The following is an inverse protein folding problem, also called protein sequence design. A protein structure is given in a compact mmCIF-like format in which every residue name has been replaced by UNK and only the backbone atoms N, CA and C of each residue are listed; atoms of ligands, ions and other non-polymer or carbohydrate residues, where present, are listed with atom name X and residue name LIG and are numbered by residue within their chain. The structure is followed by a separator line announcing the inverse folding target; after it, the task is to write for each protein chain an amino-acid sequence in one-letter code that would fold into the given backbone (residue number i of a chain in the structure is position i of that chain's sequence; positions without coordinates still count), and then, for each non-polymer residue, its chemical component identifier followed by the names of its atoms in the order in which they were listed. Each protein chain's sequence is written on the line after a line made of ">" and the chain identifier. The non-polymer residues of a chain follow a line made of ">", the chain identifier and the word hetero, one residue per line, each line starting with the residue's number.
data_IF_264418837468
#
_entry.id   IF_264418837468
#
_cell.length_a   1.000
_cell.length_b   1.000
_cell.length_c   1.000
_cell.angle_alpha   90.00
_cell.angle_beta   90.00
_cell.angle_gamma   90.00
#
_symmetry.space_group_name_H-M   'P 1'
#
loop_
_entity.id
_entity.type
_entity.pdbx_description
1 polymer ?
#
# COMPACT_ATOMS: atom_id res chain seq x y z
N UNK A 1 -5.15 -6.24 22.56
CA UNK A 1 -4.96 -6.01 21.42
C UNK A 1 -6.16 -5.13 21.07
N UNK A 2 -5.58 -4.03 20.00
CA UNK A 2 -6.97 -3.46 19.41
C UNK A 2 -7.26 -3.63 18.08
N UNK A 3 -8.52 -3.38 17.97
CA UNK A 3 -9.16 -3.38 16.27
C UNK A 3 -9.56 -2.27 16.31
N UNK A 4 -9.09 -1.52 14.64
CA UNK A 4 -10.04 -0.31 14.39
C UNK A 4 -11.24 -0.87 13.24
N UNK A 5 -12.17 -0.23 13.73
CA UNK A 5 -14.06 -0.49 13.19
C UNK A 5 -13.88 0.47 12.46
N UNK A 6 -14.86 -0.08 11.59
CA UNK A 6 -15.14 1.50 10.75
C UNK A 6 -15.67 1.02 9.64
N UNK A 7 -15.01 0.32 8.84
CA UNK A 7 -15.35 -0.06 7.62
C UNK A 7 -16.39 -0.95 6.92
N UNK A 8 -17.38 -1.14 6.24
CA UNK A 8 -18.60 -1.28 6.19
C UNK A 8 -18.57 -2.58 4.89
N UNK A 9 -17.35 -3.13 4.83
CA UNK A 9 -16.81 -4.37 3.77
C UNK A 9 -15.70 -4.54 3.86
N UNK A 10 -15.01 -5.35 3.32
CA UNK A 10 -13.37 -5.80 2.72
C UNK A 10 -12.64 -5.23 3.09
N UNK A 11 -11.24 -5.17 3.99
CA UNK A 11 -10.33 -4.10 3.81
C UNK A 11 -9.27 -4.30 3.27
N UNK A 12 -9.15 -4.20 1.87
CA UNK A 12 -8.37 -5.15 0.98
C UNK A 12 -7.16 -4.35 0.87
N UNK A 13 -6.58 -2.98 1.27
CA UNK A 13 -5.41 -2.51 1.30
C UNK A 13 -5.20 -1.64 2.61
N UNK A 14 -3.82 -1.82 3.33
CA UNK A 14 -3.05 -1.41 4.17
C UNK A 14 -2.08 -0.84 4.34
N UNK A 15 -1.86 0.71 4.84
CA UNK A 15 -0.28 0.81 4.80
C UNK A 15 -0.14 1.68 6.24
N UNK A 16 1.23 1.26 6.76
CA UNK A 16 1.70 1.97 7.84
C UNK A 16 2.61 2.70 7.34
N UNK A 17 1.84 4.12 8.73
CA UNK A 17 3.12 5.31 8.24
C UNK A 17 4.25 5.17 8.69
N UNK A 18 5.50 5.59 7.85
CA UNK A 18 7.01 4.96 8.65
C UNK A 18 7.31 5.50 9.82
N UNK A 19 6.44 6.67 10.49
CA UNK A 19 6.47 6.70 11.97
C UNK A 19 6.11 6.08 12.38
N UNK A 20 5.50 4.64 12.55
CA UNK A 20 4.10 3.96 12.84
C UNK A 20 3.30 4.28 14.22
N UNK A 21 2.95 5.91 13.34
CA UNK A 21 2.07 6.70 14.21
C UNK A 21 0.37 6.43 13.95
N UNK A 22 0.33 6.44 12.22
CA UNK A 22 -0.38 6.34 11.39
C UNK A 22 -0.78 5.36 10.63
N UNK A 23 -1.78 4.62 10.69
CA UNK A 23 -1.96 3.24 9.12
C UNK A 23 -3.12 4.13 8.72
N UNK A 24 -2.98 3.81 6.89
CA UNK A 24 -4.01 3.89 6.13
C UNK A 24 -4.56 2.83 5.56
N UNK A 25 -5.82 2.61 5.53
CA UNK A 25 -6.53 1.50 4.83
C UNK A 25 -7.60 1.77 3.94
N UNK A 26 -7.42 0.90 2.98
CA UNK A 26 -8.56 0.63 1.54
C UNK A 26 -9.86 -0.38 1.68
N UNK A 27 -11.03 -0.07 1.23
CA UNK A 27 -12.31 -0.98 1.56
C UNK A 27 -12.94 -1.18 0.66
N UNK A 28 -13.79 -2.25 -0.01
CA UNK A 28 -14.87 -2.46 -0.56
C UNK A 28 -15.65 -1.38 -0.02
N UNK A 29 -15.79 -0.66 0.49
CA UNK A 29 -16.91 0.23 1.00
C UNK A 29 -16.65 1.44 0.41
N UNK A 30 -15.36 1.75 -0.49
CA UNK A 30 -15.21 2.54 -1.40
C UNK A 30 -14.78 3.60 -0.97
N UNK A 31 -13.86 3.76 0.80
CA UNK A 31 -13.61 4.87 1.53
C UNK A 31 -12.16 4.25 1.62
N UNK A 32 -11.39 5.09 1.75
CA UNK A 32 -10.11 5.48 2.18
C UNK A 32 -10.47 5.99 3.67
N UNK A 33 -9.39 5.47 4.86
CA UNK A 33 -9.41 5.80 6.21
C UNK A 33 -8.26 5.96 6.99
N UNK A 34 -8.03 6.73 8.00
CA UNK A 34 -6.38 7.18 8.31
C UNK A 34 -6.76 6.89 9.80
N UNK A 35 -5.74 6.16 10.07
CA UNK A 35 -6.54 5.80 11.89
C UNK A 35 -5.03 6.02 12.42
N UNK A 36 -5.58 6.46 13.70
CA UNK A 36 -4.06 6.89 14.79
C UNK A 36 -3.73 5.49 15.52
N UNK A 37 -2.71 4.74 15.26
CA UNK A 37 -1.89 3.89 16.23
C UNK A 37 -2.33 3.54 17.64
N UNK A 38 -2.98 2.46 18.33
CA UNK A 38 -2.86 2.71 19.65
C UNK A 38 -1.81 2.66 20.11
N UNK A 39 -1.32 3.77 21.15
CA UNK A 39 -0.01 3.80 21.96
C UNK A 39 0.22 2.52 22.87
N UNK A 40 0.88 2.20 23.06
CA UNK A 40 1.56 1.04 23.99
C UNK A 40 1.40 1.52 25.56
N UNK A 41 0.08 1.13 25.79
CA UNK A 41 -0.52 1.70 27.65
C UNK A 41 0.81 1.12 28.44
N UNK A 42 1.76 2.28 28.61
CA UNK A 42 2.97 2.70 29.82
C UNK A 42 2.25 2.43 30.97
N UNK A 43 2.62 1.53 31.91
CA UNK A 43 2.72 1.21 33.24
C UNK A 43 1.54 1.23 33.96
N UNK A 44 0.60 -0.36 34.24
CA UNK A 44 0.23 -0.49 35.50
C UNK A 44 0.62 -0.21 36.78
N UNK A 45 1.26 0.92 37.39
CA UNK A 45 1.55 1.46 38.53
C UNK A 45 0.27 1.89 39.20
N UNK A 46 -0.65 1.62 40.50
CA UNK A 46 -0.75 1.36 41.48
C UNK A 46 -2.39 1.48 42.28
N UNK A 47 -2.22 0.07 42.90
CA UNK A 47 -2.88 -0.17 44.31
C UNK A 47 -4.82 -0.04 44.34
N UNK A 48 -5.71 -0.35 44.29
CA UNK A 48 -6.50 -0.46 45.66
C UNK A 48 -6.52 -2.58 45.82
N UNK A 49 -6.18 -3.04 46.88
CA UNK A 49 -6.68 -4.51 47.53
C UNK A 49 -8.02 -4.14 47.40
N UNK A 50 -8.75 -5.71 46.86
CA UNK A 50 -9.70 -6.16 46.96
C UNK A 50 -9.70 -7.72 46.97
N UNK A 51 -10.84 -8.44 47.58
CA UNK A 51 -10.26 -9.94 48.20
C UNK A 51 -11.28 -10.64 47.05
N UNK A 52 -10.59 -11.74 46.48
CA UNK A 52 -10.95 -12.89 46.05
C UNK A 52 -12.24 -13.00 45.24
N UNK A 53 -12.44 -13.69 44.00
CA UNK A 53 -13.13 -14.70 43.63
C UNK A 53 -12.04 -15.40 42.18
N UNK A 54 -11.37 -16.77 42.20
CA UNK A 54 -11.03 -17.20 40.92
C UNK A 54 -12.18 -17.77 39.84
N UNK A 55 -12.46 -16.78 38.80
CA UNK A 55 -12.43 -18.08 37.45
C UNK A 55 -12.61 -16.47 36.79
N UNK A 56 -11.69 -16.40 36.17
CA UNK A 56 -10.82 -15.66 34.88
C UNK A 56 -10.02 -16.08 34.04
N UNK A 57 -11.05 -16.85 33.18
CA UNK A 57 -10.28 -17.14 31.78
C UNK A 57 -9.73 -15.59 31.20
N UNK A 58 -8.79 -15.23 31.13
CA UNK A 58 -7.95 -14.16 30.64
C UNK A 58 -9.11 -13.10 29.70
N UNK A 59 -9.78 -12.23 30.00
CA UNK A 59 -10.83 -11.53 28.88
C UNK A 59 -9.45 -10.49 28.14
N UNK A 60 -9.28 -10.64 27.28
CA UNK A 60 -8.55 -9.90 26.60
C UNK A 60 -9.16 -8.62 26.41
N UNK A 61 -8.89 -7.64 26.75
CA UNK A 61 -10.14 -6.20 26.52
C UNK A 61 -9.79 -5.57 25.04
N UNK A 62 -10.94 -5.83 24.13
CA UNK A 62 -10.54 -5.01 22.95
C UNK A 62 -10.76 -3.93 23.25
N UNK A 63 -10.27 -2.36 22.56
CA UNK A 63 -9.85 -1.33 22.56
C UNK A 63 -10.34 -1.03 20.81
N UNK A 64 -11.50 -0.51 20.45
CA UNK A 64 -12.38 -0.45 19.81
C UNK A 64 -11.82 1.09 19.62
N UNK A 65 -10.72 1.78 18.08
CA UNK A 65 -11.01 2.87 17.65
C UNK A 65 -11.48 3.02 16.38
N UNK A 66 -11.87 4.47 16.33
CA UNK A 66 -12.86 4.29 14.92
C UNK A 66 -11.92 5.36 14.13
N UNK A 67 -12.04 5.52 13.08
CA UNK A 67 -10.88 6.32 11.90
C UNK A 67 -10.86 7.80 12.23
N UNK A 68 -9.66 8.47 12.35
CA UNK A 68 -9.22 9.88 12.32
C UNK A 68 -9.56 10.48 11.26
N UNK A 69 -9.77 9.96 10.16
CA UNK A 69 -10.48 10.67 8.96
C UNK A 69 -11.02 9.59 7.85
N UNK A 70 -12.19 9.80 7.28
CA UNK A 70 -12.92 8.77 6.44
C UNK A 70 -12.79 10.06 4.89
N UNK A 71 -11.95 9.58 4.10
CA UNK A 71 -12.02 9.69 2.91
C UNK A 71 -12.85 9.28 1.61
N UNK A 72 -13.93 10.19 1.45
CA UNK A 72 -15.06 9.48 0.23
C UNK A 72 -14.88 10.10 -1.04
N UNK A 73 -15.12 9.26 -2.21
CA UNK A 73 -14.65 9.81 -3.42
C UNK A 73 -14.80 8.87 -4.23
N UNK A 74 -14.00 7.51 -3.88
CA UNK A 74 -13.94 6.30 -5.56
C UNK A 74 -15.48 6.32 -4.91
N UNK A 75 -16.07 5.57 -6.10
CA UNK A 75 -17.19 4.39 -6.58
C UNK A 75 -17.04 3.35 -6.52
N UNK A 76 -15.79 2.71 -6.55
CA UNK A 76 -15.98 1.58 -6.48
C UNK A 76 -14.86 0.94 -5.30
N UNK A 77 -14.72 -0.47 -5.50
CA UNK A 77 -13.71 -0.59 -4.65
C UNK A 77 -11.99 0.00 -4.18
N UNK A 78 -11.71 -0.15 -3.40
CA UNK A 78 -10.57 0.59 -3.09
C UNK A 78 -9.63 -0.69 -3.07
N UNK A 79 -8.56 -0.75 -4.02
CA UNK A 79 -7.60 -1.92 -3.83
C UNK A 79 -6.53 -1.52 -3.70
N UNK A 80 -5.61 -0.06 -3.55
CA UNK A 80 -4.38 -0.21 -3.04
C UNK A 80 -4.59 1.94 -2.52
N UNK A 81 -3.51 1.48 -1.69
CA UNK A 81 -3.30 2.75 -0.97
C UNK A 81 -1.82 3.03 -0.30
N UNK A 82 -1.46 4.02 -0.55
CA UNK A 82 0.27 4.40 0.64
C UNK A 82 0.11 5.96 0.21
N UNK A 83 0.78 5.98 2.05
CA UNK A 83 1.32 7.16 2.29
C UNK A 83 2.45 7.58 1.24
N UNK A 84 2.53 8.78 0.48
CA UNK A 84 3.84 9.88 -0.07
C UNK A 84 4.51 9.74 0.88
N UNK A 85 5.93 9.43 0.72
CA UNK A 85 7.28 9.49 1.74
C UNK A 85 7.11 11.11 1.44
N UNK A 86 7.57 11.91 2.80
CA UNK A 86 8.62 12.78 3.20
C UNK A 86 9.43 12.91 2.76
N UNK A 87 9.78 14.23 1.62
CA UNK A 87 10.94 14.43 1.22
C UNK A 87 11.67 16.05 2.00
N UNK A 88 10.85 16.40 2.47
CA UNK A 88 11.17 17.59 3.02
C UNK A 88 9.93 18.03 4.51
N UNK A 89 10.32 18.23 5.58
CA UNK A 89 9.21 18.78 6.27
C UNK A 89 8.33 19.89 5.85
N UNK A 90 8.55 20.54 4.45
CA UNK A 90 7.18 21.11 4.30
C UNK A 90 6.61 20.14 2.89
N UNK A 91 6.66 18.79 2.65
CA UNK A 91 5.68 18.09 2.54
C UNK A 91 4.30 17.82 3.30
N UNK A 92 3.16 18.01 2.48
CA UNK A 92 1.79 17.80 3.31
C UNK A 92 1.62 16.16 3.09
N UNK A 93 0.92 16.02 4.10
CA UNK A 93 0.78 15.05 4.49
C UNK A 93 -0.79 14.15 3.98
N UNK A 94 0.39 13.82 2.94
CA UNK A 94 -0.41 13.07 1.71
C UNK A 94 -0.83 11.74 1.30
N UNK A 95 -1.84 11.25 1.24
CA UNK A 95 -2.24 9.94 1.35
C UNK A 95 -2.40 9.52 -0.40
N UNK A 96 -2.18 8.71 -1.27
CA UNK A 96 -2.60 8.15 -2.64
C UNK A 96 -2.92 6.59 -2.56
N UNK A 97 -4.49 6.53 -2.66
CA UNK A 97 -5.31 5.60 -3.53
C UNK A 97 -5.68 5.14 -4.35
N UNK A 98 -5.79 4.03 -5.12
CA UNK A 98 -6.55 3.62 -6.29
C UNK A 98 -7.72 2.35 -6.06
N UNK A 99 -8.48 2.31 -7.00
CA UNK A 99 -9.49 1.53 -7.17
C UNK A 99 -9.81 0.87 -8.34
N UNK A 100 -10.84 0.42 -8.16
CA UNK A 100 -11.30 -0.37 -9.51
C UNK A 100 -12.54 0.29 -10.18
N UNK A 101 -12.50 1.28 -9.68
CA UNK A 101 -13.26 2.90 -10.70
C UNK A 101 -11.89 3.55 -11.43
N UNK A 102 -10.90 2.65 -11.41
CA UNK A 102 -9.58 3.38 -12.58
C UNK A 102 -9.54 5.01 -12.22
N UNK A 103 -9.43 5.07 -11.01
CA UNK A 103 -8.81 6.45 -10.58
C UNK A 103 -7.70 5.87 -9.81
N UNK A 104 -6.61 6.86 -10.12
CA UNK A 104 -6.22 7.13 -8.40
C UNK A 104 -6.25 8.35 -7.90
N UNK A 105 -6.68 8.74 -6.89
CA UNK A 105 -6.85 9.82 -5.96
C UNK A 105 -5.62 10.28 -4.97
N UNK A 106 -4.94 11.87 -4.99
CA UNK A 106 -4.26 12.09 -3.86
C UNK A 106 -5.02 13.16 -3.10
N UNK A 107 -5.14 12.49 -1.47
CA UNK A 107 -5.46 13.12 -0.89
C UNK A 107 -4.95 14.07 0.02
N UNK A 108 -4.65 14.91 -0.11
CA UNK A 108 -4.42 15.90 1.60
C UNK A 108 -4.95 15.90 2.78
N UNK A 109 -4.43 15.63 3.57
CA UNK A 109 -4.69 15.05 5.34
C UNK A 109 -4.92 16.27 5.75
N UNK A 110 -4.66 17.35 5.63
CA UNK A 110 -4.94 18.65 6.04
C UNK A 110 -6.03 19.77 5.65
N UNK A 111 -6.18 19.33 4.44
CA UNK A 111 -7.32 19.59 4.08
C UNK A 111 -8.61 18.25 4.39
N UNK A 112 -8.14 17.13 4.50
CA UNK A 112 -9.16 16.25 4.51
C UNK A 112 -9.94 16.35 3.28
N UNK A 113 -9.26 16.23 1.62
CA UNK A 113 -10.54 16.52 0.81
C UNK A 113 -9.06 16.00 -0.50
N UNK A 114 -9.70 15.61 -1.92
CA UNK A 114 -9.05 15.30 -2.43
C UNK A 114 -8.37 16.04 -3.69
N UNK A 115 -6.74 16.55 -3.38
CA UNK A 115 -6.59 17.37 -4.26
C UNK A 115 -6.34 17.16 -5.46
N UNK A 116 -6.29 15.49 -5.82
CA UNK A 116 -6.39 15.51 -7.49
C UNK A 116 -6.70 14.47 -7.51
N UNK A 117 -7.65 13.94 -9.04
CA UNK A 117 -7.82 12.81 -9.75
C UNK A 117 -7.57 12.26 -11.03
N UNK A 118 -6.02 11.49 -10.66
CA UNK A 118 -5.97 11.07 -12.10
C UNK A 118 -6.69 9.75 -12.62
N UNK A 119 -7.36 9.89 -13.90
CA UNK A 119 -8.30 8.95 -14.34
C UNK A 119 -7.63 8.54 -15.58
N UNK A 120 -7.36 6.98 -15.43
CA UNK A 120 -7.35 5.30 -16.15
C UNK A 120 -7.93 5.06 -16.65
N UNK A 121 -7.66 4.47 -17.87
CA UNK A 121 -8.66 3.53 -18.75
C UNK A 121 -8.94 1.83 -18.29
N UNK A 122 -8.47 1.63 -17.23
CA UNK A 122 -8.36 0.06 -16.63
C UNK A 122 -8.11 0.22 -14.79
N UNK A 123 -9.04 -0.97 -14.38
CA UNK A 123 -8.76 -1.33 -12.77
C UNK A 123 -7.89 -1.44 -12.16
N UNK A 124 -7.66 -0.86 -11.16
CA UNK A 124 -6.05 -0.58 -10.45
C UNK A 124 -6.45 -1.98 -9.44
N UNK A 125 -5.54 -2.95 -9.39
CA UNK A 125 -5.10 -4.25 -8.31
C UNK A 125 -4.32 -3.47 -7.32
N UNK A 126 -3.05 -3.12 -7.48
CA UNK A 126 -2.32 -2.53 -6.22
C UNK A 126 -1.29 -0.94 -6.53
N UNK A 127 -1.24 -0.35 -5.48
CA UNK A 127 -0.64 0.98 -6.18
C UNK A 127 0.87 0.86 -5.20
N UNK A 128 1.72 1.50 -5.41
CA UNK A 128 2.99 1.87 -4.73
C UNK A 128 3.55 3.40 -4.90
N UNK A 129 3.90 4.08 -4.36
CA UNK A 129 4.25 5.34 -4.02
C UNK A 129 5.68 5.57 -3.75
N UNK A 130 6.71 6.41 -4.85
CA UNK A 130 8.20 6.43 -4.52
C UNK A 130 8.10 7.75 -3.56
N UNK A 131 9.31 8.53 -3.29
CA UNK A 131 9.86 9.35 -2.73
C UNK A 131 9.85 10.75 -3.51
N UNK A 132 9.98 10.52 -4.74
CA UNK A 132 9.71 11.81 -5.40
C UNK A 132 8.00 12.25 -5.78
N UNK A 133 6.90 11.11 -5.49
CA UNK A 133 5.88 11.22 -5.97
C UNK A 133 5.52 10.96 -6.70
N UNK A 134 6.35 9.80 -7.71
CA UNK A 134 5.79 8.84 -9.05
C UNK A 134 4.71 7.53 -8.12
N UNK A 135 4.14 7.31 -9.18
CA UNK A 135 3.13 6.34 -8.55
C UNK A 135 3.07 5.01 -9.38
N UNK A 136 3.29 3.74 -9.14
CA UNK A 136 3.50 3.06 -9.92
C UNK A 136 2.01 1.82 -9.58
N UNK A 137 0.93 1.44 -10.67
CA UNK A 137 -0.15 1.00 -10.78
C UNK A 137 0.08 -0.86 -10.83
N UNK A 138 -0.27 -1.44 -10.52
CA UNK A 138 -0.94 -3.02 -10.71
C UNK A 138 -1.70 -3.21 -11.44
N UNK A 139 -2.08 -3.49 -12.64
CA UNK A 139 -3.60 -4.10 -14.04
C UNK A 139 -3.62 -5.34 -13.76
N UNK A 140 -4.97 -5.42 -13.79
CA UNK A 140 -5.61 -7.29 -14.58
C UNK A 140 -5.15 -7.18 -16.23
N UNK A 141 -4.91 -5.98 -16.58
CA UNK A 141 -4.33 -5.58 -17.80
C UNK A 141 -2.74 -6.35 -18.19
N UNK A 142 -2.27 -7.02 -17.54
CA UNK A 142 -1.06 -7.45 -17.58
C UNK A 142 -0.15 -6.35 -17.63
N UNK A 143 -0.26 -5.18 -16.86
CA UNK A 143 0.27 -4.45 -17.52
C UNK A 143 1.03 -3.28 -15.62
N UNK A 144 1.80 -2.81 -15.71
CA UNK A 144 2.14 -2.06 -14.57
C UNK A 144 2.30 -0.62 -15.57
N UNK A 145 1.29 0.26 -14.69
CA UNK A 145 1.81 1.80 -15.39
C UNK A 145 2.56 2.66 -14.30
N UNK A 146 2.70 3.80 -14.60
CA UNK A 146 4.10 4.64 -14.06
C UNK A 146 3.34 6.09 -14.40
N UNK A 147 2.70 6.55 -13.64
CA UNK A 147 1.72 7.99 -12.90
C UNK A 147 3.20 9.20 -12.67
N UNK A 148 2.94 10.10 -13.33
CA UNK A 148 3.74 11.57 -12.94
C UNK A 148 2.48 12.61 -12.82
N UNK A 149 1.77 12.90 -11.30
CA UNK A 149 0.76 13.68 -10.87
C UNK A 149 1.41 15.11 -11.37
N UNK A 150 2.22 15.63 -12.02
CA UNK A 150 3.39 16.90 -11.92
C UNK A 150 2.56 16.97 -13.50
N UNK A 151 2.41 15.92 -13.92
CA UNK A 151 2.29 16.18 -15.80
C UNK A 151 1.06 16.68 -15.91
N UNK A 152 0.20 16.91 -15.10
CA UNK A 152 -1.08 17.41 -15.52
C UNK A 152 -1.00 18.96 -15.47
N UNK A 153 0.06 19.46 -14.94
CA UNK A 153 0.12 21.27 -15.15
C UNK A 153 0.64 21.09 -16.06
N UNK A 154 1.44 20.50 -16.94
CA UNK A 154 2.11 20.67 -17.96
C UNK A 154 1.36 20.11 -19.45
N UNK A 155 0.29 19.86 -19.53
CA UNK A 155 -0.51 19.43 -20.14
C UNK A 155 0.09 18.11 -20.89
N UNK A 156 1.37 17.30 -19.89
CA UNK A 156 1.45 16.18 -20.74
C UNK A 156 0.84 14.88 -20.39
N UNK A 157 0.64 13.24 -20.97
CA UNK A 157 -0.04 12.49 -20.73
C UNK A 157 0.40 12.13 -19.09
N UNK A 158 -0.60 11.65 -18.25
CA UNK A 158 -0.06 11.31 -16.78
C UNK A 158 0.34 10.17 -16.51
N UNK A 159 0.14 9.11 -17.43
CA UNK A 159 0.63 7.90 -17.75
C UNK A 159 1.48 7.80 -18.63
N UNK A 160 3.06 8.06 -17.56
CA UNK A 160 4.48 8.71 -18.23
C UNK A 160 4.55 7.13 -19.18
N UNK A 161 4.53 5.69 -19.08
CA UNK A 161 5.25 4.84 -18.49
C UNK A 161 3.85 3.42 -18.88
N UNK A 162 3.84 2.53 -19.48
CA UNK A 162 3.49 1.11 -19.36
C UNK A 162 4.41 0.34 -20.22
N UNK A 163 4.80 -0.72 -18.64
CA UNK A 163 5.27 -2.11 -18.54
C UNK A 163 4.58 -3.13 -19.19
N UNK A 164 4.74 -4.17 -20.21
CA UNK A 164 4.26 -5.18 -20.88
C UNK A 164 5.20 -6.15 -20.83
N UNK A 165 4.96 -7.07 -19.73
CA UNK A 165 5.96 -8.52 -19.92
C UNK A 165 5.26 -9.74 -18.78
N UNK A 166 4.54 -9.01 -18.19
CA UNK A 166 3.54 -10.19 -17.31
C UNK A 166 2.97 -10.58 -18.77
N UNK A 167 2.01 -11.80 -17.96
CA UNK A 167 1.76 -12.82 -18.93
C UNK A 167 0.20 -13.41 -18.05
N UNK A 168 0.13 -12.56 -17.47
CA UNK A 168 -1.14 -12.62 -16.29
C UNK A 168 -1.43 -11.51 -15.81
N UNK A 169 -3.07 -10.97 -14.96
CA UNK A 169 -3.08 -10.38 -14.16
C UNK A 169 -1.80 -10.06 -13.14
N UNK A 170 -1.54 -8.60 -12.97
CA UNK A 170 -0.43 -8.07 -11.86
C UNK A 170 -1.15 -7.87 -10.86
N UNK A 171 -0.74 -8.59 -9.74
CA UNK A 171 -1.42 -8.45 -8.15
C UNK A 171 -0.54 -7.32 -7.41
N UNK A 172 0.41 -7.30 -7.63
CA UNK A 172 0.92 -6.65 -6.32
C UNK A 172 2.64 -5.53 -7.41
N UNK A 173 2.42 -4.19 -6.82
CA UNK A 173 3.60 -3.66 -7.37
C UNK A 173 4.42 -2.72 -6.03
N UNK A 174 5.44 -2.93 -6.10
CA UNK A 174 6.13 -1.76 -4.97
C UNK A 174 7.82 -1.86 -5.18
N UNK A 175 7.76 0.12 -4.98
CA UNK A 175 8.95 0.80 -5.22
C UNK A 175 10.22 0.35 -4.25
N UNK A 176 11.16 0.54 -4.65
CA UNK A 176 12.51 0.12 -3.92
C UNK A 176 12.38 1.74 -3.18
N UNK A 177 12.37 1.04 -1.27
CA UNK A 177 12.30 2.20 -0.45
C UNK A 177 14.07 3.21 -0.38
N UNK A 178 14.61 3.07 -1.20
CA UNK A 178 15.86 3.83 -1.18
C UNK A 178 15.64 5.01 -2.36
N UNK A 179 15.74 6.10 -1.63
CA UNK A 179 15.70 7.28 -1.93
C UNK A 179 16.63 7.20 -3.75
N UNK A 180 18.09 6.37 -3.12
CA UNK A 180 19.03 6.32 -4.06
C UNK A 180 18.69 5.69 -5.13
N UNK A 181 17.84 4.49 -5.32
CA UNK A 181 17.46 3.62 -6.13
C UNK A 181 15.71 3.68 -6.33
N UNK A 182 15.41 5.17 -6.46
CA UNK A 182 13.74 5.56 -6.60
C UNK A 182 13.49 5.04 -8.05
N UNK A 183 13.98 4.79 -8.67
CA UNK A 183 14.28 4.45 -10.06
C UNK A 183 13.76 2.60 -10.44
N UNK A 184 14.20 2.12 -9.23
CA UNK A 184 13.60 0.67 -9.28
C UNK A 184 12.46 0.44 -8.84
N UNK A 185 12.07 -0.75 -8.94
CA UNK A 185 10.40 -1.47 -8.35
C UNK A 185 10.48 -2.82 -8.61
N UNK A 186 9.71 -3.85 -8.26
CA UNK A 186 9.58 -4.64 -8.36
C UNK A 186 7.84 -4.81 -8.77
N UNK A 187 7.61 -6.42 -9.71
CA UNK A 187 5.87 -6.53 -9.83
C UNK A 187 5.84 -8.22 -10.10
N UNK A 188 4.72 -8.57 -9.25
CA UNK A 188 4.47 -9.48 -9.20
C UNK A 188 3.10 -9.90 -9.76
N UNK A 189 2.75 -10.89 -10.40
CA UNK A 189 1.68 -11.64 -10.97
C UNK A 189 1.11 -12.98 -10.91
N UNK A 190 -0.01 -12.91 -11.20
CA UNK A 190 -0.60 -14.47 -11.26
C UNK A 190 -0.03 -15.43 -12.21
N UNK A 191 0.68 -15.09 -12.95
CA UNK A 191 1.76 -16.13 -13.69
C UNK A 191 2.85 -16.85 -13.19
N UNK A 192 2.82 -16.11 -11.89
CA UNK A 192 3.72 -17.34 -10.63
C UNK A 192 5.33 -16.52 -10.48
N UNK A 193 5.22 -15.54 -11.51
CA UNK A 193 6.66 -14.85 -11.74
C UNK A 193 6.48 -13.29 -10.85
N UNK A 194 7.78 -12.99 -9.99
CA UNK A 194 7.92 -11.71 -10.02
C UNK A 194 8.96 -11.36 -10.77
N UNK A 195 8.97 -9.82 -11.07
CA UNK A 195 10.02 -9.29 -11.63
C UNK A 195 10.82 -7.46 -11.18
N UNK A 196 12.22 -7.94 -11.35
CA UNK A 196 12.41 -6.55 -10.90
C UNK A 196 12.42 -5.64 -12.39
N UNK A 197 12.56 -3.86 -12.12
CA UNK A 197 12.46 -3.16 -12.95
C UNK A 197 13.41 -2.05 -12.68
N UNK A 198 13.55 -1.35 -13.96
CA UNK A 198 14.18 -0.24 -13.82
C UNK A 198 13.15 0.71 -14.64
N UNK A 199 12.63 1.55 -13.96
CA UNK A 199 11.22 2.22 -14.41
C UNK A 199 11.99 3.30 -15.90
N UNK A 200 13.25 3.53 -15.59
CA UNK A 200 13.84 4.19 -16.94
C UNK A 200 13.92 3.05 -18.41
N UNK A 201 13.54 1.90 -17.95
CA UNK A 201 13.79 0.80 -19.32
C UNK A 201 12.44 0.52 -19.31
N UNK A 202 12.18 -0.25 -20.30
CA UNK A 202 10.41 -0.79 -20.71
C UNK A 202 10.82 -2.44 -20.81
N UNK A 203 12.14 -2.59 -20.41
CA UNK A 203 12.02 -4.31 -19.66
C UNK A 203 12.81 -4.70 -18.78
N UNK A 204 12.25 -5.55 -18.02
CA UNK A 204 12.67 -5.64 -16.95
C UNK A 204 13.62 -6.23 -16.69
N UNK A 205 14.79 -6.26 -15.72
CA UNK A 205 15.99 -6.04 -15.10
C UNK A 205 16.28 -7.70 -14.70
N UNK A 206 15.24 -8.55 -14.37
CA UNK A 206 14.98 -9.69 -13.92
C UNK A 206 13.83 -10.25 -13.97
N UNK A 207 13.85 -11.30 -14.80
CA UNK A 207 12.45 -12.53 -14.18
C UNK A 207 12.44 -13.23 -13.27
N UNK A 208 11.93 -13.64 -12.13
CA UNK A 208 12.29 -14.74 -10.92
C UNK A 208 10.44 -15.91 -11.35
N UNK A 209 10.80 -17.07 -11.55
CA UNK A 209 10.14 -17.20 -11.20
C UNK A 209 9.88 -17.78 -9.66
N UNK A 210 8.58 -17.23 -8.76
CA UNK A 210 8.31 -17.16 -7.47
C UNK A 210 7.52 -17.97 -7.19
N UNK A 211 6.68 -18.41 -7.67
CA UNK A 211 5.71 -19.38 -7.18
C UNK A 211 5.19 -20.67 -8.46
N UNK A 212 4.64 -21.47 -8.14
CA UNK A 212 4.11 -22.49 -8.57
C UNK A 212 2.40 -22.33 -8.89
N UNK A 213 1.65 -21.14 -8.59
CA UNK A 213 0.19 -20.52 -8.86
C UNK A 213 0.65 -19.27 -8.47
N UNK A 214 -0.29 -18.70 -8.51
CA UNK A 214 -0.32 -17.14 -8.43
C UNK A 214 0.46 -16.75 -7.52
N UNK A 215 1.47 -15.51 -7.86
CA UNK A 215 2.01 -14.09 -6.57
C UNK A 215 0.77 -13.61 -6.10
N UNK A 216 0.43 -13.80 -4.83
CA UNK A 216 -0.84 -13.15 -4.75
C UNK A 216 -0.22 -11.48 -4.19
N UNK A 217 0.65 -11.47 -3.70
CA UNK A 217 1.56 -10.16 -2.74
C UNK A 217 2.68 -10.08 -3.03
N UNK A 218 3.48 -8.94 -3.12
CA UNK A 218 5.03 -8.86 -2.96
C UNK A 218 5.06 -7.82 -2.15
N UNK A 219 6.34 -7.83 -1.37
CA UNK A 219 7.00 -6.45 -0.47
C UNK A 219 8.75 -6.02 -0.54
N UNK A 220 8.86 -4.53 -1.04
CA UNK A 220 10.45 -4.49 -0.89
C UNK A 220 10.96 -4.24 0.44
N UNK A 221 11.82 -4.64 0.69
CA UNK A 221 12.78 -4.62 1.89
C UNK A 221 13.31 -3.17 2.36
N UNK A 222 13.07 -2.26 3.71
CA UNK A 222 13.56 -1.72 3.78
C UNK A 222 15.68 -0.85 3.89
N UNK A 223 15.76 -2.74 4.02
CA UNK A 223 17.52 -2.67 4.45
C UNK A 223 18.25 -3.06 3.52
N UNK A 224 19.33 -2.83 3.06
CA UNK A 224 20.49 -2.88 2.35
C UNK A 224 21.20 -4.18 2.73
N UNK A 225 20.96 -4.94 3.37
CA UNK A 225 21.39 -6.28 3.62
C UNK A 225 20.85 -7.59 3.08
N UNK A 226 21.06 -8.43 2.51
CA UNK A 226 20.61 -9.79 2.42
C UNK A 226 19.31 -10.38 0.96
N UNK A 227 18.57 -9.81 1.59
CA UNK A 227 17.26 -9.79 0.80
C UNK A 227 16.72 -8.41 0.22
N UNK A 228 16.27 -8.31 -0.90
CA UNK A 228 15.78 -7.43 -0.99
C UNK A 228 14.03 -7.15 -1.46
N UNK A 229 13.47 -8.38 -1.05
CA UNK A 229 12.33 -8.14 -1.28
C UNK A 229 11.08 -9.56 -1.14
N UNK A 230 10.12 -10.00 -0.54
CA UNK A 230 9.67 -10.96 -0.28
C UNK A 230 8.24 -10.79 -1.07
N UNK A 231 7.87 -12.81 -1.26
CA UNK A 231 6.47 -13.03 -2.12
C UNK A 231 5.65 -14.04 -1.37
N UNK A 232 4.45 -13.31 -1.63
CA UNK A 232 3.54 -14.26 -0.86
C UNK A 232 2.62 -15.21 -2.47
N UNK A 233 2.31 -16.23 -2.32
CA UNK A 233 1.50 -17.38 -3.18
C UNK A 233 0.58 -18.24 -2.69
N UNK A 234 -0.58 -18.30 -3.59
CA UNK A 234 -1.78 -19.31 -3.64
C UNK A 234 -1.43 -20.67 -3.04
N UNK A 235 0.19 -21.04 -3.45
CA UNK A 235 0.58 -21.96 -3.11
C UNK A 235 1.19 -22.08 -1.37
N UNK A 236 0.90 -21.09 -1.16
CA UNK A 236 0.92 -21.26 0.72
C UNK A 236 2.53 -20.94 1.20
N UNK A 237 3.04 -20.60 0.18
CA UNK A 237 4.98 -20.29 0.45
C UNK A 237 5.20 -18.46 0.66
N UNK A 238 5.75 -18.45 1.40
CA UNK A 238 6.65 -16.80 1.72
C UNK A 238 7.69 -17.08 0.84
N UNK A 239 8.39 -17.00 -0.10
CA UNK A 239 10.00 -16.54 -0.93
C UNK A 239 10.41 -15.13 -0.71
N UNK A 240 12.07 -15.86 -0.41
CA UNK A 240 12.56 -14.24 -0.29
C UNK A 240 13.81 -14.51 -1.43
N UNK A 241 13.97 -13.24 -1.55
CA UNK A 241 14.70 -12.88 -2.65
C UNK A 241 16.09 -11.97 -2.23
N UNK A 242 17.14 -12.15 -2.94
CA UNK A 242 18.02 -11.71 -2.80
C UNK A 242 18.34 -11.65 -4.82
N UNK A 243 18.64 -9.94 -5.01
CA UNK A 243 18.79 -9.63 -6.18
C UNK A 243 20.49 -8.86 -5.76
#
# INVERSE_FOLDING_TARGET
>A
MAALTGHLNSVDAVQMHALGKRVVTGSWDNTVRVWQTPEESGEQRSAKKHKKTEDDAGAVSFQQLEAEIVLVGHTSYVTGVAFRPKTSEHDEDVVVSAGSDRNVRLWDLVTQSCSQALVGNRAVSDLSVNANGLILTAHPDHCVRLWDPRAQQSGESIVQRTFRSHKEWVSSVDWHPDSNNEHLFVSGSYDGTAKVWDARSTIPLHTVSAHEGKLLDLSWRNQNEGVAFVTGGDDKKLNFFSV
#
